data_IF_263819155019
#
_entry.id   IF_263819155019
#
_cell.length_a   1.000
_cell.length_b   1.000
_cell.length_c   1.000
_cell.angle_alpha   90.00
_cell.angle_beta   90.00
_cell.angle_gamma   90.00
#
_symmetry.space_group_name_H-M   'P 1'
#
loop_
_entity.id
_entity.type
_entity.pdbx_description
1 polymer ?
#
# COMPACT_ATOMS: atom_id res chain seq x y z
N UNK A 1 -90.16 25.51 -33.56
CA UNK A 1 -90.13 24.81 -32.46
C UNK A 1 -88.35 25.40 -32.00
N UNK A 2 -88.60 26.09 -30.17
CA UNK A 2 -88.45 26.21 -29.27
C UNK A 2 -86.78 26.13 -28.63
N UNK A 3 -86.19 27.05 -28.01
CA UNK A 3 -84.77 27.51 -28.15
C UNK A 3 -84.06 26.38 -26.34
N UNK A 4 -83.36 26.97 -26.05
CA UNK A 4 -82.06 26.86 -25.73
C UNK A 4 -81.33 25.98 -24.73
N UNK A 5 -80.48 26.01 -23.69
CA UNK A 5 -78.84 26.40 -23.99
C UNK A 5 -77.79 25.76 -23.44
N UNK A 6 -76.56 26.13 -23.05
CA UNK A 6 -75.69 25.75 -21.97
C UNK A 6 -74.52 24.49 -22.59
N UNK A 7 -73.32 25.22 -22.89
CA UNK A 7 -72.78 25.24 -21.19
C UNK A 7 -71.73 23.93 -20.96
N UNK A 8 -70.75 23.55 -21.15
CA UNK A 8 -69.80 22.90 -20.56
C UNK A 8 -68.39 23.16 -21.28
N UNK A 9 -67.95 23.80 -20.43
CA UNK A 9 -66.19 23.39 -19.49
C UNK A 9 -65.10 22.71 -20.49
N UNK A 10 -64.06 24.26 -21.32
CA UNK A 10 -62.91 23.97 -21.22
C UNK A 10 -62.40 23.90 -19.58
N UNK A 11 -62.26 22.08 -19.17
CA UNK A 11 -61.32 22.04 -18.38
C UNK A 11 -60.22 21.56 -18.85
N UNK A 12 -59.06 22.37 -18.70
CA UNK A 12 -57.33 22.13 -18.91
C UNK A 12 -57.05 22.62 -17.07
N UNK A 13 -56.43 21.89 -16.34
CA UNK A 13 -55.95 20.69 -16.47
C UNK A 13 -55.97 19.98 -15.14
N UNK A 14 -55.93 18.36 -15.49
CA UNK A 14 -55.34 17.31 -14.79
C UNK A 14 -53.76 17.40 -14.51
N UNK A 15 -53.75 18.55 -13.81
CA UNK A 15 -52.00 17.87 -13.00
C UNK A 15 -52.08 17.03 -12.22
N UNK A 16 -51.83 15.76 -13.21
CA UNK A 16 -51.43 14.61 -12.98
C UNK A 16 -49.84 15.06 -12.10
N UNK A 17 -50.48 15.01 -10.71
CA UNK A 17 -49.86 15.31 -9.31
C UNK A 17 -48.65 13.60 -8.95
N UNK A 18 -48.05 14.15 -9.84
CA UNK A 18 -46.78 12.80 -9.66
C UNK A 18 -46.60 12.78 -7.60
N UNK A 19 -47.56 12.03 -7.11
CA UNK A 19 -46.95 11.71 -5.88
C UNK A 19 -46.08 10.16 -6.56
N UNK A 20 -44.51 10.41 -6.40
CA UNK A 20 -43.77 8.72 -5.99
C UNK A 20 -44.45 8.82 -4.69
N UNK A 21 -45.72 8.06 -4.09
CA UNK A 21 -45.83 6.80 -3.44
C UNK A 21 -44.52 5.95 -3.82
N UNK A 22 -43.25 6.51 -3.46
CA UNK A 22 -42.21 5.44 -2.90
C UNK A 22 -42.93 4.48 -2.27
N UNK A 23 -43.43 3.57 -3.35
CA UNK A 23 -44.02 1.80 -2.52
C UNK A 23 -42.83 1.16 -2.23
N UNK A 24 -42.63 1.37 -0.61
CA UNK A 24 -41.62 0.96 0.08
C UNK A 24 -41.52 -0.32 -0.20
N UNK A 25 -41.12 -0.99 -1.26
CA UNK A 25 -41.00 -2.37 -1.52
C UNK A 25 -40.47 -2.83 0.08
N UNK A 26 -41.17 -3.29 0.94
CA UNK A 26 -40.62 -4.12 1.70
C UNK A 26 -39.57 -5.30 2.07
N UNK A 27 -39.81 -5.87 0.58
CA UNK A 27 -38.84 -7.52 0.41
C UNK A 27 -37.53 -6.46 0.10
N UNK A 28 -37.55 -5.33 -1.08
CA UNK A 28 -36.39 -4.78 -1.41
C UNK A 28 -35.80 -4.03 -0.49
N UNK A 29 -36.33 -3.24 1.06
CA UNK A 29 -35.58 -2.98 1.82
C UNK A 29 -35.00 -3.66 2.56
N UNK A 30 -35.94 -4.91 2.89
CA UNK A 30 -35.50 -5.75 3.65
C UNK A 30 -34.16 -6.60 2.93
N UNK A 31 -33.95 -6.77 1.78
CA UNK A 31 -32.99 -7.16 0.89
C UNK A 31 -31.54 -6.61 1.23
N UNK A 32 -31.63 -4.94 1.13
CA UNK A 32 -30.66 -4.33 0.87
C UNK A 32 -30.26 -4.36 2.25
N UNK A 33 -30.68 -4.14 3.22
CA UNK A 33 -30.39 -3.75 4.92
C UNK A 33 -29.69 -5.69 5.22
N UNK A 34 -30.09 -6.69 4.69
CA UNK A 34 -29.32 -7.99 4.65
C UNK A 34 -27.95 -7.78 4.19
N UNK A 35 -28.02 -7.31 2.77
CA UNK A 35 -26.45 -7.43 2.09
C UNK A 35 -26.13 -6.22 2.49
N UNK A 36 -26.54 -4.97 3.20
CA UNK A 36 -25.44 -3.87 4.10
C UNK A 36 -24.65 -4.68 5.22
N UNK A 37 -25.72 -5.15 5.71
CA UNK A 37 -25.21 -5.98 7.11
C UNK A 37 -24.07 -7.23 6.90
N UNK A 38 -24.03 -7.97 5.12
CA UNK A 38 -23.20 -8.94 4.93
C UNK A 38 -22.05 -8.04 4.62
N UNK A 39 -22.19 -7.31 3.50
CA UNK A 39 -21.09 -6.55 3.39
C UNK A 39 -20.21 -5.67 4.43
N UNK A 40 -20.98 -5.42 5.23
CA UNK A 40 -20.72 -4.75 6.71
C UNK A 40 -19.78 -5.90 7.62
N UNK A 41 -20.40 -7.38 7.78
CA UNK A 41 -19.45 -8.73 8.17
C UNK A 41 -18.20 -8.60 7.70
N UNK A 42 -18.60 -8.82 6.10
CA UNK A 42 -17.03 -8.75 5.57
C UNK A 42 -16.17 -7.73 5.49
N UNK A 43 -16.33 -7.04 5.42
CA UNK A 43 -15.20 -5.88 5.44
C UNK A 43 -14.96 -5.42 7.46
N UNK A 44 -15.39 -6.38 8.11
CA UNK A 44 -15.27 -6.59 9.67
C UNK A 44 -14.38 -7.92 9.73
N UNK A 45 -14.68 -9.04 9.31
CA UNK A 45 -13.59 -10.10 9.08
C UNK A 45 -12.81 -10.10 8.07
N UNK A 46 -12.82 -9.13 6.77
CA UNK A 46 -11.82 -9.26 6.17
C UNK A 46 -10.50 -8.84 6.95
N UNK A 47 -10.15 -7.93 7.83
CA UNK A 47 -8.93 -7.17 8.48
C UNK A 47 -8.77 -7.93 9.48
N UNK A 48 -9.19 -8.99 9.48
CA UNK A 48 -9.08 -10.03 10.93
C UNK A 48 -8.78 -11.69 10.35
N UNK A 49 -8.84 -11.89 9.06
CA UNK A 49 -8.18 -12.95 8.34
C UNK A 49 -6.75 -12.69 7.91
N UNK A 50 -6.00 -13.54 8.60
CA UNK A 50 -4.64 -13.48 8.23
C UNK A 50 -4.64 -14.09 6.43
N UNK A 51 -3.90 -12.74 6.17
CA UNK A 51 -3.41 -13.18 4.93
C UNK A 51 -2.41 -14.28 5.49
N UNK A 52 -2.84 -14.98 4.62
CA UNK A 52 -2.01 -16.30 4.38
C UNK A 52 -1.43 -16.17 3.02
N UNK A 53 -0.47 -15.26 3.14
CA UNK A 53 1.11 -14.77 2.35
C UNK A 53 1.32 -16.43 1.93
N UNK A 54 0.66 -16.51 0.37
CA UNK A 54 1.07 -17.92 -0.17
C UNK A 54 2.54 -17.24 -0.71
N UNK A 55 3.23 -16.59 -0.41
CA UNK A 55 4.52 -16.15 -0.54
C UNK A 55 5.97 -16.02 0.51
N UNK A 56 5.36 -16.74 1.70
CA UNK A 56 6.08 -17.19 2.70
C UNK A 56 7.42 -18.14 2.73
N UNK A 57 7.81 -18.09 1.54
CA UNK A 57 8.66 -19.51 1.32
C UNK A 57 9.48 -19.15 0.58
N UNK A 58 9.92 -17.77 0.53
CA UNK A 58 10.94 -17.74 -0.57
C UNK A 58 12.17 -16.47 0.13
N UNK A 59 11.78 -15.29 0.84
CA UNK A 59 12.63 -14.45 1.47
C UNK A 59 13.01 -14.04 2.70
N UNK A 60 13.08 -15.54 3.22
CA UNK A 60 13.46 -15.92 4.56
C UNK A 60 15.01 -16.09 4.81
N UNK A 61 15.56 -15.84 3.05
CA UNK A 61 17.34 -15.28 3.43
C UNK A 61 17.75 -14.18 4.43
N UNK A 62 17.66 -14.22 5.36
CA UNK A 62 18.15 -13.06 6.30
C UNK A 62 19.46 -12.99 6.00
N UNK A 63 19.48 -11.73 5.56
CA UNK A 63 20.93 -11.27 5.09
C UNK A 63 22.12 -11.26 5.83
N UNK A 64 22.92 -11.27 5.91
CA UNK A 64 23.99 -11.71 6.99
C UNK A 64 24.82 -11.05 6.85
N UNK A 65 24.95 -9.99 8.09
CA UNK A 65 26.91 -8.46 7.91
C UNK A 65 27.12 -9.29 9.06
N UNK A 66 28.65 -9.23 9.27
CA UNK A 66 28.97 -10.06 10.72
C UNK A 66 28.86 -10.98 11.09
N UNK A 67 27.91 -11.97 10.64
CA UNK A 67 27.36 -12.90 11.31
C UNK A 67 25.68 -12.43 12.01
N UNK A 68 25.45 -11.61 11.83
CA UNK A 68 24.29 -11.36 12.78
C UNK A 68 23.07 -10.80 11.38
N UNK A 69 21.94 -11.12 11.44
CA UNK A 69 20.86 -11.12 10.96
C UNK A 69 20.26 -9.65 10.58
N UNK A 70 20.78 -9.04 9.42
CA UNK A 70 20.15 -7.83 9.34
C UNK A 70 18.96 -7.81 8.34
N UNK A 71 17.72 -6.75 8.48
CA UNK A 71 16.74 -6.68 7.81
C UNK A 71 17.42 -5.81 6.51
N UNK A 72 17.40 -6.13 5.13
CA UNK A 72 17.72 -5.37 3.83
C UNK A 72 16.85 -4.22 3.81
N UNK A 73 17.36 -3.04 3.50
CA UNK A 73 16.34 -2.02 2.86
C UNK A 73 16.49 -1.50 1.40
N UNK A 74 15.78 -0.95 0.44
CA UNK A 74 16.22 -0.71 -0.25
C UNK A 74 15.23 0.37 -1.18
N UNK A 75 16.56 1.05 -1.74
CA UNK A 75 16.21 2.59 -2.32
C UNK A 75 16.32 2.55 -3.57
N UNK A 76 14.75 2.67 -4.49
CA UNK A 76 14.13 2.88 -5.53
C UNK A 76 13.99 4.24 -5.87
N UNK A 77 14.04 4.32 -7.31
CA UNK A 77 13.36 5.79 -7.72
C UNK A 77 12.13 5.96 -7.43
N UNK A 78 11.25 4.90 -6.73
CA UNK A 78 9.67 4.98 -5.99
C UNK A 78 9.68 5.11 -5.13
N UNK A 79 10.66 4.76 -4.26
CA UNK A 79 10.54 5.36 -2.54
C UNK A 79 11.57 4.35 -1.53
N UNK A 80 11.41 4.23 -0.52
CA UNK A 80 12.13 2.98 0.41
C UNK A 80 11.09 1.31 0.46
N UNK A 81 11.67 0.17 0.21
CA UNK A 81 11.24 -0.27 0.35
C UNK A 81 11.66 -1.12 1.93
N UNK A 82 11.33 -1.47 2.56
CA UNK A 82 11.51 -2.14 4.03
C UNK A 82 11.28 -3.96 3.75
N UNK A 83 12.35 -4.61 3.63
CA UNK A 83 12.67 -5.98 4.58
C UNK A 83 13.02 -6.32 2.64
N UNK A 84 13.79 -5.36 1.97
CA UNK A 84 13.82 -5.48 0.20
C UNK A 84 12.54 -5.80 -0.77
N UNK A 85 11.41 -5.94 -0.12
CA UNK A 85 10.54 -6.39 -0.26
C UNK A 85 9.81 -5.21 -1.12
N UNK A 86 9.41 -5.19 -2.34
CA UNK A 86 9.47 -3.78 -3.64
C UNK A 86 7.43 -3.80 -3.86
N UNK A 87 6.61 -4.24 -2.94
CA UNK A 87 5.31 -4.59 -2.59
C UNK A 87 4.70 -3.16 -2.67
N UNK A 88 5.08 -2.69 -1.46
CA UNK A 88 4.57 -1.13 -1.54
C UNK A 88 5.69 -0.16 -0.64
N UNK A 89 6.70 0.32 -1.84
CA UNK A 89 7.62 1.01 -0.79
C UNK A 89 6.65 3.05 -0.39
N UNK A 90 7.68 2.68 0.48
CA UNK A 90 7.26 4.64 1.28
C UNK A 90 7.87 5.31 -0.22
N UNK A 91 6.70 6.53 -0.52
CA UNK A 91 7.08 7.13 -1.36
C UNK A 91 8.02 8.32 -0.94
N UNK A 92 8.90 9.04 -1.75
CA UNK A 92 9.92 9.75 -1.58
C UNK A 92 9.14 11.07 -0.76
N UNK A 93 8.12 11.85 -1.38
CA UNK A 93 7.14 12.71 -0.67
C UNK A 93 6.81 12.38 0.52
N UNK A 94 6.61 11.50 1.21
CA UNK A 94 6.17 10.71 2.11
C UNK A 94 7.14 10.13 3.50
N UNK A 95 8.16 9.93 3.27
CA UNK A 95 9.16 9.11 3.73
C UNK A 95 9.84 10.43 5.27
N UNK A 96 9.60 11.41 5.13
CA UNK A 96 9.32 12.38 6.52
C UNK A 96 8.77 12.09 7.06
N UNK A 97 7.22 12.07 6.52
CA UNK A 97 5.92 12.10 7.52
C UNK A 97 5.70 10.28 7.81
N UNK A 98 6.42 9.40 7.41
CA UNK A 98 5.50 7.80 7.46
C UNK A 98 5.53 7.37 8.71
N UNK A 99 4.78 7.02 9.17
CA UNK A 99 4.85 6.55 10.57
C UNK A 99 5.26 4.93 10.55
N UNK A 100 4.76 4.40 9.91
CA UNK A 100 5.31 3.46 9.81
C UNK A 100 7.35 2.93 9.96
N UNK A 101 7.69 3.69 8.83
CA UNK A 101 9.17 4.20 8.80
C UNK A 101 9.77 4.58 10.22
N UNK A 102 9.04 5.70 10.85
CA UNK A 102 9.95 5.67 12.05
C UNK A 102 9.12 4.43 12.79
N UNK A 103 8.46 4.02 12.98
CA UNK A 103 8.46 3.03 14.07
C UNK A 103 9.20 1.65 13.63
N UNK A 104 9.66 1.23 12.57
CA UNK A 104 10.61 0.94 12.36
C UNK A 104 11.77 1.03 12.39
N UNK A 105 12.70 2.21 12.24
CA UNK A 105 13.79 3.19 12.87
C UNK A 105 13.91 3.14 14.56
N UNK A 106 12.56 3.37 15.10
CA UNK A 106 12.80 3.23 16.38
C UNK A 106 13.40 1.71 16.69
N UNK A 107 12.66 0.44 16.43
CA UNK A 107 12.70 -0.72 16.48
C UNK A 107 13.94 -1.00 16.21
N UNK A 108 14.66 -0.69 15.24
CA UNK A 108 16.00 -0.64 14.81
C UNK A 108 17.30 -0.28 16.03
N UNK A 109 16.69 1.41 16.09
CA UNK A 109 17.71 2.23 17.66
C UNK A 109 17.75 1.44 18.59
N UNK A 110 16.41 0.66 19.07
CA UNK A 110 16.57 -0.42 20.35
C UNK A 110 17.42 -1.63 19.97
N UNK A 111 17.49 -2.38 18.92
CA UNK A 111 18.59 -3.31 18.91
C UNK A 111 19.82 -3.02 18.46
N UNK A 112 20.35 -2.09 18.46
CA UNK A 112 21.83 -1.17 18.33
C UNK A 112 22.68 -2.29 16.87
N UNK A 113 21.41 -2.63 15.85
CA UNK A 113 22.15 -3.34 14.66
C UNK A 113 22.35 -2.49 13.55
N UNK A 114 23.51 -2.74 13.21
CA UNK A 114 23.83 -2.31 11.19
C UNK A 114 22.35 -2.35 10.43
N UNK A 115 22.05 -1.10 10.07
CA UNK A 115 21.46 -1.06 8.78
C UNK A 115 21.72 -1.25 7.80
N UNK A 116 21.73 -1.80 6.83
CA UNK A 116 21.61 -2.64 5.59
C UNK A 116 20.91 -1.76 4.15
N UNK A 117 21.45 -0.68 3.42
CA UNK A 117 20.90 -0.10 2.61
C UNK A 117 21.30 -0.16 1.60
N UNK A 118 20.34 -0.98 0.36
CA UNK A 118 20.69 -1.32 -1.27
C UNK A 118 19.72 -0.30 -2.15
N UNK A 119 20.77 -0.17 -3.09
CA UNK A 119 20.65 1.37 -3.49
C UNK A 119 20.48 0.31 -4.89
N UNK A 120 19.18 0.96 -5.37
CA UNK A 120 19.02 0.51 -7.40
C UNK A 120 19.62 1.70 -8.30
N UNK A 121 19.52 1.18 -9.34
CA UNK A 121 20.45 2.05 -10.12
C UNK A 121 19.40 4.03 -10.10
N UNK A 122 18.56 3.90 -10.05
CA UNK A 122 17.12 5.05 -10.31
C UNK A 122 17.10 5.36 -8.21
N UNK A 123 17.71 4.54 -7.44
CA UNK A 123 17.45 5.01 -6.03
C UNK A 123 18.25 5.94 -5.33
N UNK A 124 19.23 6.85 -5.74
CA UNK A 124 20.08 7.66 -5.24
C UNK A 124 19.36 8.62 -4.17
N UNK A 125 18.04 9.14 -4.70
CA UNK A 125 17.63 10.00 -4.10
C UNK A 125 16.62 9.93 -2.74
N UNK A 126 16.02 8.26 -2.96
CA UNK A 126 15.57 7.48 -1.81
C UNK A 126 16.83 7.55 -0.66
N UNK A 127 18.28 7.16 -1.14
CA UNK A 127 18.96 6.44 -0.26
C UNK A 127 19.77 7.72 0.59
N UNK A 128 19.58 8.82 -0.24
CA UNK A 128 19.88 10.56 0.64
C UNK A 128 19.13 10.58 1.22
N UNK A 129 17.75 11.04 0.83
CA UNK A 129 16.86 11.21 2.05
C UNK A 129 16.56 10.15 3.04
N UNK A 130 16.66 9.41 2.86
CA UNK A 130 16.88 8.17 4.29
C UNK A 130 17.78 7.83 5.28
N UNK A 131 19.07 8.35 4.47
CA UNK A 131 20.20 8.57 5.46
C UNK A 131 19.91 9.49 6.38
N UNK A 132 19.31 11.08 5.77
CA UNK A 132 19.03 12.18 6.45
C UNK A 132 17.67 11.75 7.65
N UNK A 133 16.88 11.05 7.69
CA UNK A 133 15.94 10.37 7.82
C UNK A 133 16.46 9.38 9.44
N UNK A 134 17.42 7.94 8.72
CA UNK A 134 17.84 7.45 9.63
C UNK A 134 18.91 8.40 11.00
N UNK A 135 19.96 8.88 10.32
CA UNK A 135 20.52 9.86 11.44
C UNK A 135 19.76 10.49 12.09
N UNK A 136 18.50 11.42 11.99
CA UNK A 136 17.81 12.05 13.39
C UNK A 136 16.94 10.75 13.68
N UNK A 137 16.68 9.34 13.60
CA UNK A 137 16.13 8.55 14.39
C UNK A 137 17.87 7.60 15.27
N UNK A 138 18.69 8.51 15.03
CA UNK A 138 20.33 7.77 16.20
C UNK A 138 20.20 6.44 15.43
N UNK A 139 20.27 6.07 14.05
CA UNK A 139 20.71 4.79 13.55
C UNK A 139 22.26 5.65 13.11
N UNK A 140 23.42 5.35 13.60
CA UNK A 140 24.40 5.33 12.96
C UNK A 140 25.45 4.56 12.41
N UNK A 141 25.17 3.41 11.93
CA UNK A 141 25.78 2.55 10.95
C UNK A 141 24.28 1.89 10.15
N UNK A 142 24.91 2.70 8.38
CA UNK A 142 24.66 2.27 7.33
C UNK A 142 25.53 1.74 6.44
N UNK A 143 25.42 0.61 6.15
CA UNK A 143 26.18 0.56 5.00
C UNK A 143 25.54 0.03 4.07
N UNK A 144 25.82 1.05 2.71
CA UNK A 144 25.42 0.96 1.79
C UNK A 144 25.94 0.05 0.40
N UNK A 145 24.73 -0.53 -0.62
CA UNK A 145 25.28 -1.79 -1.34
C UNK A 145 24.13 -0.68 -2.68
N UNK A 146 25.25 -0.88 -3.44
CA UNK A 146 24.90 -0.25 -4.90
C UNK A 146 24.60 -1.67 -5.79
N UNK A 147 22.94 -1.45 -6.30
CA UNK A 147 23.08 -2.21 -6.90
C UNK A 147 23.68 -2.41 -8.92
N UNK A 148 23.70 -3.65 -9.36
CA UNK A 148 24.08 -3.49 -10.83
C UNK A 148 22.31 -3.00 -11.62
N UNK A 149 22.77 -2.38 -12.55
CA UNK A 149 21.05 -2.35 -13.96
C UNK A 149 20.99 -3.94 -14.09
N UNK A 150 19.25 -4.73 -13.73
CA UNK A 150 18.81 -5.74 -13.60
C UNK A 150 19.25 -6.71 -12.43
N UNK A 151 19.64 -6.41 -11.28
CA UNK A 151 19.66 -6.55 -10.03
C UNK A 151 18.90 -6.22 -9.16
N UNK A 152 17.33 -5.23 -9.49
CA UNK A 152 16.62 -4.78 -8.59
C UNK A 152 15.02 -5.66 -9.01
N UNK A 153 15.38 -6.51 -9.46
CA UNK A 153 14.11 -7.76 -9.13
C UNK A 153 14.62 -8.81 -8.75
N UNK A 154 15.84 -9.33 -8.88
CA UNK A 154 16.41 -10.47 -7.98
C UNK A 154 16.76 -10.02 -6.45
N UNK A 155 15.90 -11.43 -5.60
CA UNK A 155 16.21 -10.47 -4.05
C UNK A 155 18.22 -11.09 -4.18
N UNK A 156 18.20 -9.66 -3.18
CA UNK A 156 19.72 -9.39 -2.92
C UNK A 156 20.40 -10.30 -2.78
N UNK A 157 20.06 -11.84 -2.07
CA UNK A 157 20.68 -12.87 -1.93
C UNK A 157 21.20 -13.51 -3.56
N UNK A 158 20.19 -13.79 -4.12
CA UNK A 158 21.39 -14.02 -5.87
C UNK A 158 22.07 -13.42 -6.44
N UNK A 159 21.97 -12.08 -6.43
CA UNK A 159 22.88 -10.99 -7.02
C UNK A 159 24.00 -10.73 -6.35
N UNK A 160 23.62 -11.05 -4.37
CA UNK A 160 25.19 -10.70 -3.88
C UNK A 160 26.09 -12.39 -3.71
N UNK A 161 25.30 -13.60 -5.11
CA UNK A 161 26.41 -14.96 -5.09
C UNK A 161 26.62 -15.06 -6.58
N UNK A 162 26.66 -13.99 -7.00
CA UNK A 162 27.13 -14.05 -8.55
C UNK A 162 28.61 -12.89 -8.33
N UNK A 163 29.75 -14.19 -8.26
CA UNK A 163 31.22 -12.84 -8.06
C UNK A 163 31.33 -12.84 -9.67
N UNK A 164 31.82 -11.30 -9.36
CA UNK A 164 32.07 -10.44 -10.79
C UNK A 164 33.41 -11.33 -11.67
N UNK A 165 32.62 -11.51 -12.70
CA UNK A 165 33.16 -12.40 -13.82
C UNK A 165 34.80 -11.26 -14.42
N UNK A 166 35.44 -11.18 -13.61
CA UNK A 166 36.84 -9.96 -14.08
C UNK A 166 37.22 -9.04 -13.32
N UNK A 167 36.68 -9.33 -11.71
CA UNK A 167 37.80 -8.70 -10.86
C UNK A 167 38.36 -9.49 -9.65
N UNK A 168 39.64 -9.94 -10.20
CA UNK A 168 40.74 -10.47 -9.60
C UNK A 168 40.48 -9.19 -8.38
N UNK A 169 40.80 -9.09 -7.11
CA UNK A 169 41.66 -8.70 -5.90
C UNK A 169 42.90 -8.76 -5.87
N UNK A 170 43.92 -8.16 -6.35
CA UNK A 170 45.35 -8.46 -6.05
C UNK A 170 45.21 -7.10 -5.14
#
# INVERSE_FOLDING_TARGET
>A
MIAPPSILDTVTPAADEFDPVLASDPLADLLLSVAAVIVLAVLAILPSLPQRDAAATEAEAGFQLDGRRVTPWLATGAGLAIDGSRTDPVPLDRMFSDQSLAAALQVMQRSDGPLVLFIAPDGNEAAFQFEAIASRHGIRQIHQVRLEPGCERAIVAHCMRQPRSGEQIR
#
